data_IF_213384851548
#
_entry.id   IF_213384851548
#
_cell.length_a   1.000
_cell.length_b   1.000
_cell.length_c   1.000
_cell.angle_alpha   90.00
_cell.angle_beta   90.00
_cell.angle_gamma   90.00
#
_symmetry.space_group_name_H-M   'P 1'
#
loop_
_entity.id
_entity.type
_entity.pdbx_description
1 polymer ?
#
# COMPACT_ATOMS: atom_id res chain seq x y z
N UNK A 1 -5.58 2.01 4.96
CA UNK A 1 -5.22 0.68 6.03
C UNK A 1 -5.02 1.45 7.77
N UNK A 2 -6.03 0.62 8.30
CA UNK A 2 -5.60 0.60 10.48
C UNK A 2 -5.00 0.32 10.58
N UNK A 3 -4.36 0.94 11.69
CA UNK A 3 -3.08 0.64 12.54
C UNK A 3 -3.68 -0.40 13.43
N UNK A 4 -4.24 -1.29 13.22
CA UNK A 4 -4.71 -2.30 13.93
C UNK A 4 -3.94 -2.70 15.00
N UNK A 5 -2.54 -3.10 14.67
CA UNK A 5 -1.50 -4.21 14.69
C UNK A 5 -1.06 -3.27 16.07
N UNK A 6 -1.17 -1.85 16.53
CA UNK A 6 -0.78 -1.26 17.53
C UNK A 6 -1.73 -1.22 18.78
N UNK A 7 -3.03 -1.85 18.40
CA UNK A 7 -4.27 -2.04 19.66
C UNK A 7 -3.90 -2.63 20.65
N UNK A 8 -2.90 -3.80 19.61
CA UNK A 8 -2.95 -5.28 20.40
C UNK A 8 -1.63 -5.01 21.01
N UNK A 9 -0.12 -4.12 20.05
CA UNK A 9 1.06 -4.62 20.66
C UNK A 9 1.44 -2.80 20.31
N UNK A 10 1.57 -2.09 21.66
CA UNK A 10 1.33 -0.54 21.39
C UNK A 10 2.78 -0.27 21.00
N UNK A 11 3.13 -0.12 20.20
CA UNK A 11 4.52 -0.38 19.77
C UNK A 11 4.53 0.47 18.02
N UNK A 12 5.14 1.23 17.76
CA UNK A 12 5.21 1.37 16.20
C UNK A 12 5.80 0.88 15.61
N UNK A 13 5.94 0.43 14.21
CA UNK A 13 6.62 -0.38 13.41
C UNK A 13 6.70 0.72 12.27
N UNK A 14 6.86 1.72 11.80
CA UNK A 14 7.03 2.46 11.01
C UNK A 14 6.61 3.54 11.25
N UNK A 15 7.30 5.01 10.45
CA UNK A 15 6.48 6.06 9.98
C UNK A 15 5.37 6.11 8.86
N UNK A 16 5.06 7.17 8.76
CA UNK A 16 3.85 7.24 8.15
C UNK A 16 3.83 8.89 7.82
N UNK A 17 4.45 9.10 6.10
CA UNK A 17 3.72 10.97 5.44
C UNK A 17 2.88 10.73 4.54
N UNK A 18 2.29 11.29 4.54
CA UNK A 18 1.60 11.61 3.21
C UNK A 18 1.83 12.22 2.14
N UNK A 19 1.28 11.94 0.78
CA UNK A 19 1.81 12.16 -0.34
C UNK A 19 1.03 13.16 -1.17
N UNK A 20 -0.23 13.46 -0.79
CA UNK A 20 -1.07 14.05 -0.96
C UNK A 20 -1.95 14.70 0.21
N UNK A 21 -2.62 15.42 0.25
CA UNK A 21 -4.03 15.78 0.97
C UNK A 21 -4.63 14.73 1.80
N UNK A 22 -4.71 14.84 3.18
CA UNK A 22 -5.34 13.62 3.95
C UNK A 22 -6.50 14.14 5.06
N UNK A 23 -7.37 13.24 4.81
CA UNK A 23 -8.03 13.52 6.84
C UNK A 23 -7.12 12.55 7.52
N UNK A 24 -6.80 12.77 8.46
CA UNK A 24 -6.29 11.89 9.57
C UNK A 24 -7.45 11.59 10.97
N UNK A 25 -8.28 10.46 10.83
CA UNK A 25 -8.90 10.27 12.16
C UNK A 25 -7.43 9.46 13.48
N UNK A 26 -7.80 9.85 14.64
CA UNK A 26 -7.17 9.24 15.89
C UNK A 26 -8.24 9.07 16.54
N UNK A 27 -8.02 7.52 16.59
CA UNK A 27 -8.65 6.55 17.86
C UNK A 27 -7.88 6.53 18.68
N UNK A 28 -8.12 7.01 19.87
CA UNK A 28 -7.52 6.17 21.58
C UNK A 28 -7.75 4.64 21.62
N UNK A 29 -6.93 3.73 21.44
CA UNK A 29 -6.96 2.19 21.64
C UNK A 29 -7.62 1.70 22.44
N UNK A 30 -8.07 2.76 23.60
CA UNK A 30 -8.73 1.76 24.42
C UNK A 30 -10.49 2.34 23.84
N UNK A 31 -10.68 2.51 23.18
CA UNK A 31 -12.04 2.57 22.12
C UNK A 31 -12.38 1.75 22.02
N UNK A 32 -10.99 1.20 20.82
CA UNK A 32 -10.97 0.18 19.63
C UNK A 32 -11.10 -1.58 20.58
N UNK A 33 -10.49 -1.12 21.77
CA UNK A 33 -10.75 -2.61 22.76
C UNK A 33 -11.85 -2.69 22.98
N UNK A 34 -12.46 -1.67 23.77
CA UNK A 34 -14.04 -1.51 24.04
C UNK A 34 -15.07 -1.91 23.39
N UNK A 35 -14.72 -1.46 21.78
CA UNK A 35 -15.92 -1.75 20.91
C UNK A 35 -15.97 -3.04 20.37
N UNK A 36 -14.21 -4.03 20.60
CA UNK A 36 -14.36 -5.18 20.02
C UNK A 36 -14.96 -6.23 20.85
N UNK A 37 -14.82 -5.78 22.17
CA UNK A 37 -15.31 -6.50 23.39
C UNK A 37 -16.76 -6.59 23.53
N UNK A 38 -17.38 -5.38 22.83
CA UNK A 38 -18.69 -5.78 22.93
C UNK A 38 -19.54 -6.22 21.74
N UNK A 39 -18.82 -5.66 20.52
CA UNK A 39 -19.55 -6.06 19.81
C UNK A 39 -18.30 -7.36 18.75
N UNK A 40 -18.56 -9.02 18.49
CA UNK A 40 -18.23 -9.65 18.32
C UNK A 40 -18.09 -9.39 16.74
N UNK A 41 -19.07 -8.88 15.67
CA UNK A 41 -18.96 -8.41 14.24
C UNK A 41 -17.92 -7.29 13.63
N UNK A 42 -17.67 -6.09 14.98
CA UNK A 42 -16.97 -5.69 14.80
C UNK A 42 -15.49 -6.40 14.86
N UNK A 43 -15.00 -7.07 15.75
CA UNK A 43 -13.46 -8.15 16.50
C UNK A 43 -13.55 -8.59 14.92
N UNK A 44 -14.48 -9.37 14.66
CA UNK A 44 -14.43 -10.23 13.31
C UNK A 44 -14.09 -9.49 11.91
N UNK A 45 -14.38 -8.25 11.85
CA UNK A 45 -13.91 -7.03 10.81
C UNK A 45 -12.45 -6.98 10.89
N UNK A 46 -12.01 -6.44 12.06
CA UNK A 46 -10.88 -5.90 12.42
C UNK A 46 -9.87 -7.30 12.15
N UNK A 47 -9.91 -8.36 12.51
CA UNK A 47 -9.23 -9.80 12.07
C UNK A 47 -9.38 -9.77 10.89
N UNK A 48 -10.34 -9.75 9.79
CA UNK A 48 -10.09 -9.96 8.78
C UNK A 48 -9.42 -9.02 8.11
N UNK A 49 -9.26 -7.80 8.65
CA UNK A 49 -8.80 -6.59 7.65
C UNK A 49 -7.10 -6.79 7.87
N UNK A 50 -6.67 -7.08 9.50
CA UNK A 50 -5.38 -7.84 9.71
C UNK A 50 -4.86 -8.71 8.93
N UNK A 51 -5.43 -9.87 8.41
CA UNK A 51 -4.90 -10.88 8.08
C UNK A 51 -4.90 -10.49 6.76
N UNK A 52 -5.81 -9.78 5.87
CA UNK A 52 -5.45 -9.05 4.61
C UNK A 52 -4.22 -8.32 4.55
N UNK A 53 -4.07 -7.45 5.14
CA UNK A 53 -2.95 -6.73 5.93
C UNK A 53 -1.03 -7.81 5.30
N UNK A 54 -1.77 -8.98 6.67
CA UNK A 54 -0.55 -9.81 6.24
C UNK A 54 0.07 -10.24 5.12
N UNK A 55 -1.76 -10.97 4.26
CA UNK A 55 -1.46 -11.48 3.03
C UNK A 55 -0.86 -10.74 1.63
N UNK A 56 -1.48 -9.55 1.98
CA UNK A 56 -0.95 -8.12 0.96
C UNK A 56 0.98 -8.14 1.27
N UNK A 57 1.21 -8.25 2.65
CA UNK A 57 2.84 -8.23 3.17
C UNK A 57 3.21 -9.44 2.23
N UNK A 58 2.83 -10.53 2.40
CA UNK A 58 3.93 -11.15 1.99
C UNK A 58 3.50 -11.67 0.42
N UNK A 59 2.75 -10.86 -0.44
CA UNK A 59 2.78 -10.76 -1.65
C UNK A 59 3.88 -9.83 -1.98
N UNK A 60 4.10 -8.91 -1.30
CA UNK A 60 4.87 -8.14 -1.25
C UNK A 60 6.46 -8.35 -1.11
N UNK A 61 6.49 -9.66 -0.01
CA UNK A 61 8.01 -9.63 0.06
C UNK A 61 8.15 -11.03 -1.21
N UNK A 62 7.27 -11.65 -1.65
CA UNK A 62 7.56 -12.37 -2.82
C UNK A 62 8.12 -10.62 -4.27
N UNK A 63 7.08 -10.05 -4.73
CA UNK A 63 7.32 -9.32 -5.29
C UNK A 63 8.89 -8.27 -4.99
N UNK A 64 9.10 -7.70 -3.77
CA UNK A 64 10.45 -7.46 -3.35
C UNK A 64 11.69 -8.45 -3.54
N UNK A 65 11.37 -9.83 -2.75
CA UNK A 65 12.37 -10.68 -3.41
C UNK A 65 12.85 -11.29 -4.39
N UNK A 66 12.11 -11.50 -5.39
CA UNK A 66 11.93 -12.52 -6.49
C UNK A 66 11.94 -11.90 -8.06
N UNK A 67 11.17 -10.87 -7.88
CA UNK A 67 10.87 -10.30 -9.34
C UNK A 67 12.21 -9.24 -9.67
N UNK A 68 12.37 -9.24 -11.23
CA UNK A 68 13.35 -8.35 -11.76
C UNK A 68 12.75 -6.64 -11.62
N UNK A 69 13.37 -5.51 -11.25
CA UNK A 69 12.97 -4.53 -11.56
C UNK A 69 11.47 -3.78 -12.49
N UNK A 70 11.42 -4.69 -13.37
CA UNK A 70 10.08 -4.41 -14.79
C UNK A 70 8.73 -4.86 -14.00
N UNK A 71 8.85 -6.15 -13.73
CA UNK A 71 7.76 -7.01 -13.14
C UNK A 71 7.58 -6.57 -11.91
N UNK A 72 8.69 -5.68 -10.94
CA UNK A 72 8.14 -5.42 -9.88
C UNK A 72 7.33 -4.48 -9.65
N UNK A 73 7.86 -3.30 -10.55
CA UNK A 73 6.91 -1.86 -10.81
C UNK A 73 5.79 -2.27 -11.50
N UNK A 74 5.93 -3.04 -12.58
CA UNK A 74 4.40 -3.42 -12.97
C UNK A 74 3.36 -3.72 -12.03
N UNK A 75 3.98 -4.54 -11.31
CA UNK A 75 3.10 -5.12 -9.63
C UNK A 75 2.21 -3.76 -9.08
N UNK A 76 3.42 -2.87 -8.92
CA UNK A 76 2.75 -1.70 -7.91
C UNK A 76 1.80 -0.74 -8.39
N UNK A 77 2.33 -0.62 -10.02
CA UNK A 77 1.12 -0.10 -10.51
C UNK A 77 -0.61 -0.76 -10.83
N UNK A 78 -0.37 -1.73 -11.30
CA UNK A 78 -1.32 -2.83 -10.97
C UNK A 78 -2.18 -2.69 -9.98
N UNK A 79 -1.44 -2.81 -8.33
CA UNK A 79 -1.90 -2.70 -7.39
C UNK A 79 -2.76 -1.71 -7.11
N UNK A 80 -2.23 -0.18 -7.60
CA UNK A 80 -2.39 1.37 -7.31
C UNK A 80 -3.69 1.76 -8.27
N UNK A 81 -3.90 1.07 -9.41
CA UNK A 81 -4.77 1.07 -10.33
C UNK A 81 -6.28 0.48 -9.40
N UNK A 82 -5.86 -0.79 -9.47
CA UNK A 82 -7.24 -1.42 -8.27
C UNK A 82 -7.65 -1.32 -7.29
N UNK A 83 -6.74 -0.58 -6.52
CA UNK A 83 -6.92 0.74 -5.49
C UNK A 83 -7.55 1.62 -5.60
N UNK A 84 -7.18 2.26 -6.47
CA UNK A 84 -7.53 3.47 -6.85
C UNK A 84 -9.37 3.15 -7.27
N UNK A 85 -9.74 2.48 -8.16
CA UNK A 85 -10.66 2.02 -8.67
C UNK A 85 -11.76 1.98 -7.46
N UNK A 86 -11.31 1.03 -6.77
CA UNK A 86 -11.94 0.10 -5.29
C UNK A 86 -12.38 1.38 -4.40
N UNK A 87 -11.45 2.86 -4.56
CA UNK A 87 -11.43 4.22 -3.77
C UNK A 87 -12.56 4.70 -4.12
N UNK A 88 -12.79 4.61 -5.54
CA UNK A 88 -13.47 5.54 -6.91
C UNK A 88 -12.73 6.93 -6.87
N UNK A 89 -11.53 6.42 -6.93
CA UNK A 89 -10.55 7.69 -7.12
C UNK A 89 -9.49 7.78 -8.74
N UNK A 90 -10.44 6.92 -9.55
CA UNK A 90 -9.55 6.93 -10.83
C UNK A 90 -9.91 5.14 -11.58
N UNK A 91 -9.34 5.02 -12.73
CA UNK A 91 -10.18 3.76 -12.99
C UNK A 91 -8.72 2.92 -12.77
N UNK A 92 -8.58 1.75 -13.13
CA UNK A 92 -8.04 -0.16 -13.62
C UNK A 92 -6.89 0.96 -13.89
N UNK A 93 -6.73 1.57 -15.02
CA UNK A 93 -5.90 1.92 -15.62
C UNK A 93 -5.78 3.25 -15.68
N UNK A 94 -6.13 4.12 -15.35
CA UNK A 94 -6.34 5.61 -15.38
C UNK A 94 -6.22 6.18 -14.08
N UNK A 95 -5.18 6.87 -13.16
CA UNK A 95 -5.51 7.48 -11.87
C UNK A 95 -4.36 8.42 -11.48
N UNK A 96 -4.42 8.88 -10.77
CA UNK A 96 -3.67 10.40 -10.18
C UNK A 96 -2.55 9.51 -9.11
N UNK A 97 -1.29 9.25 -9.40
CA UNK A 97 -0.44 8.69 -8.45
C UNK A 97 0.48 9.54 -8.01
N UNK A 98 0.49 10.62 -7.05
CA UNK A 98 1.91 12.10 -6.65
C UNK A 98 3.09 11.12 -6.16
N UNK A 99 3.91 10.16 -7.10
CA UNK A 99 4.82 9.84 -6.51
C UNK A 99 6.07 9.88 -7.33
N UNK A 100 7.52 10.45 -6.59
CA UNK A 100 8.43 10.77 -7.25
C UNK A 100 9.46 8.90 -6.95
N UNK A 101 10.59 9.62 -8.19
CA UNK A 101 11.05 7.96 -8.55
C UNK A 101 11.98 7.73 -7.46
N UNK A 102 12.10 8.12 -6.29
CA UNK A 102 12.54 7.97 -4.40
C UNK A 102 11.67 7.02 -4.04
N UNK A 103 10.48 7.80 -3.81
CA UNK A 103 9.54 6.55 -3.59
C UNK A 103 8.83 5.35 -4.21
N UNK A 104 9.25 5.43 -5.59
CA UNK A 104 9.54 4.30 -6.12
C UNK A 104 10.23 3.26 -5.56
N UNK A 105 11.35 3.90 -5.30
CA UNK A 105 12.49 2.90 -5.34
C UNK A 105 12.52 2.38 -3.47
N UNK A 106 12.16 3.31 -3.01
CA UNK A 106 11.55 3.03 -1.51
C UNK A 106 10.44 1.62 -1.08
N UNK A 107 9.26 1.73 -2.41
CA UNK A 107 8.57 1.11 -1.99
C UNK A 107 8.62 -0.59 -2.73
N UNK A 108 9.81 -0.37 -3.75
CA UNK A 108 10.18 -1.61 -4.58
C UNK A 108 11.27 -2.14 -4.15
N UNK A 109 12.16 -1.32 -2.91
CA UNK A 109 13.81 -2.30 -2.45
C UNK A 109 14.76 -1.95 -3.80
N UNK A 110 14.36 -0.98 -5.05
CA UNK A 110 14.75 -0.64 -5.99
C UNK A 110 15.86 0.52 -5.84
N UNK A 111 16.92 0.10 -5.99
CA UNK A 111 17.76 1.55 -6.86
C UNK A 111 16.87 2.57 -7.48
N UNK A 112 17.25 3.68 -7.33
CA UNK A 112 16.93 5.00 -8.77
C UNK A 112 17.20 4.59 -9.80
N UNK A 113 18.61 4.47 -10.13
CA UNK A 113 19.13 3.49 -11.94
C UNK A 113 18.06 2.35 -12.20
N UNK A 114 17.50 1.84 -11.17
CA UNK A 114 16.65 0.50 -12.01
C UNK A 114 15.38 0.84 -11.87
N UNK A 115 14.83 2.04 -11.09
CA UNK A 115 13.67 2.22 -11.34
C UNK A 115 13.33 2.82 -12.45
N UNK A 116 14.24 4.28 -12.88
CA UNK A 116 14.57 5.00 -14.25
C UNK A 116 14.62 4.06 -15.64
N UNK A 117 15.51 2.79 -14.77
CA UNK A 117 15.78 1.89 -16.27
C UNK A 117 14.11 1.35 -16.74
N UNK A 118 13.51 0.58 -15.78
CA UNK A 118 12.40 0.19 -15.85
C UNK A 118 11.10 1.03 -16.40
N UNK A 119 10.78 2.15 -15.87
CA UNK A 119 10.17 3.06 -16.26
C UNK A 119 10.21 3.39 -17.73
N UNK A 120 11.51 3.81 -17.89
CA UNK A 120 11.92 3.79 -19.73
C UNK A 120 11.53 2.70 -20.61
N UNK A 121 11.23 1.83 -20.06
CA UNK A 121 11.11 0.66 -20.78
C UNK A 121 10.06 0.60 -21.14
N UNK A 122 8.70 0.59 -19.58
CA UNK A 122 6.99 0.89 -20.05
C UNK A 122 7.24 1.58 -20.52
N UNK A 123 7.36 2.74 -20.91
CA UNK A 123 7.33 4.12 -21.50
C UNK A 123 7.59 3.93 -23.05
N UNK A 124 8.52 3.40 -23.11
CA UNK A 124 9.37 2.95 -24.69
C UNK A 124 8.11 2.10 -25.35
N UNK A 125 7.45 0.75 -24.45
CA UNK A 125 6.71 -0.23 -24.91
C UNK A 125 5.50 0.39 -24.69
N UNK A 126 5.06 1.47 -24.93
CA UNK A 126 3.42 1.82 -24.75
C UNK A 126 2.68 1.31 -23.73
N UNK A 127 3.33 0.85 -22.40
CA UNK A 127 2.40 -0.32 -21.18
C UNK A 127 2.14 1.11 -20.26
N UNK A 128 2.79 2.32 -20.47
CA UNK A 128 2.58 3.05 -19.06
C UNK A 128 2.81 4.55 -19.90
N UNK A 129 1.94 5.28 -19.41
CA UNK A 129 1.57 6.89 -20.00
C UNK A 129 1.84 7.90 -18.52
N UNK A 130 2.66 9.02 -18.55
CA UNK A 130 2.77 9.40 -17.56
C UNK A 130 2.01 11.04 -17.61
#
# INVERSE_FOLDING_TARGET
MIDLTSVVSPKVGCGITVLSDATVLRIPHIQIRQIVAQYLGIAAAFWRDSVADGSILLGWVVNVGRRDALPCLCHLFCEMGIRSELAGLGDRTFYNLPIVENDLGDATGLTGVHVNRAMKKLQDGSILET
#
